data_IF_255050833852
#
_entry.id   IF_255050833852
#
_cell.length_a   1.000
_cell.length_b   1.000
_cell.length_c   1.000
_cell.angle_alpha   90.00
_cell.angle_beta   90.00
_cell.angle_gamma   90.00
#
_symmetry.space_group_name_H-M   'P 1'
#
loop_
_entity.id
_entity.type
_entity.pdbx_description
1 polymer ?
#
# COMPACT_ATOMS: atom_id res chain seq x y z
N UNK A 1 -17.26 -71.57 9.75
CA UNK A 1 -16.16 -70.98 9.23
C UNK A 1 -16.06 -70.27 8.08
N UNK A 2 -16.22 -68.45 8.21
CA UNK A 2 -16.01 -67.71 6.84
C UNK A 2 -15.59 -66.20 7.45
N UNK A 3 -14.37 -66.21 7.80
CA UNK A 3 -13.92 -65.03 7.77
C UNK A 3 -14.55 -64.01 7.03
N UNK A 4 -15.08 -62.86 7.26
CA UNK A 4 -15.11 -61.61 6.48
C UNK A 4 -13.41 -60.87 6.70
N UNK A 5 -13.16 -60.38 5.71
CA UNK A 5 -12.28 -59.10 5.61
C UNK A 5 -13.43 -57.71 5.56
N UNK A 6 -12.46 -57.07 6.26
CA UNK A 6 -13.43 -55.61 6.63
C UNK A 6 -12.59 -54.49 5.85
N UNK A 7 -13.07 -54.00 4.52
CA UNK A 7 -12.33 -53.21 3.53
C UNK A 7 -12.68 -51.98 4.35
N UNK A 8 -11.41 -51.41 4.96
CA UNK A 8 -11.69 -49.90 5.40
C UNK A 8 -11.61 -49.00 3.83
N UNK A 9 -12.76 -48.34 3.19
CA UNK A 9 -12.17 -47.07 2.77
C UNK A 9 -12.04 -46.14 3.40
N UNK A 10 -10.84 -45.39 3.24
CA UNK A 10 -10.21 -43.97 3.45
C UNK A 10 -10.93 -43.40 2.54
N UNK A 11 -11.85 -42.32 2.54
CA UNK A 11 -12.23 -41.59 1.79
C UNK A 11 -11.21 -40.42 2.05
N UNK A 12 -10.38 -40.10 1.12
CA UNK A 12 -9.64 -38.95 0.90
C UNK A 12 -10.94 -37.72 0.47
N UNK A 13 -11.03 -36.82 1.51
CA UNK A 13 -11.74 -35.42 1.25
C UNK A 13 -10.35 -34.71 0.85
N UNK A 14 -10.61 -34.20 -0.59
CA UNK A 14 -9.33 -33.03 -0.84
C UNK A 14 -10.30 -31.79 -0.67
N UNK A 15 -9.97 -31.27 0.61
CA UNK A 15 -10.08 -30.03 0.81
C UNK A 15 -9.48 -28.64 -0.19
N UNK A 16 -9.71 -28.38 -1.50
CA UNK A 16 -9.40 -27.54 -2.14
C UNK A 16 -9.39 -26.35 -1.77
N UNK A 17 -8.54 -26.24 -1.41
CA UNK A 17 -7.66 -24.80 -0.27
C UNK A 17 -7.48 -23.71 -1.79
N UNK A 18 -8.14 -22.88 -2.00
CA UNK A 18 -8.20 -22.01 -3.26
C UNK A 18 -7.13 -21.04 -2.77
N UNK A 19 -5.68 -21.24 -3.49
CA UNK A 19 -5.11 -20.46 -2.74
C UNK A 19 -4.94 -19.33 -3.90
N UNK A 20 -5.37 -18.09 -3.19
CA UNK A 20 -5.07 -17.31 -2.94
C UNK A 20 -3.42 -16.87 -3.51
N UNK A 21 -3.53 -16.21 -4.88
CA UNK A 21 -1.87 -16.45 -5.13
C UNK A 21 -1.76 -14.82 -5.19
N UNK A 22 -1.18 -14.59 -3.99
CA UNK A 22 -0.96 -13.02 -4.47
C UNK A 22 0.92 -12.95 -4.63
N UNK A 23 0.69 -11.97 -5.77
CA UNK A 23 1.73 -12.05 -6.94
C UNK A 23 2.85 -10.77 -6.06
N UNK A 24 3.50 -11.34 -4.31
CA UNK A 24 4.64 -10.22 -4.22
C UNK A 24 5.45 -11.36 -3.82
N UNK A 25 6.29 -12.23 -4.82
CA UNK A 25 7.61 -12.58 -5.26
C UNK A 25 7.19 -14.01 -5.73
N UNK A 26 7.47 -14.08 -7.28
CA UNK A 26 7.64 -15.30 -8.11
C UNK A 26 9.26 -15.42 -7.46
N UNK A 27 9.70 -16.44 -7.07
CA UNK A 27 11.12 -16.93 -7.28
C UNK A 27 11.10 -17.36 -8.77
N UNK A 28 11.33 -16.40 -9.67
CA UNK A 28 12.34 -17.31 -10.56
C UNK A 28 13.47 -16.40 -10.99
N UNK A 29 14.16 -16.92 -11.44
CA UNK A 29 15.63 -16.45 -11.51
C UNK A 29 16.42 -15.21 -11.24
N UNK A 30 17.10 -15.10 -10.73
CA UNK A 30 18.47 -13.89 -10.13
C UNK A 30 18.81 -13.09 -11.56
N UNK A 31 16.94 -11.94 -12.01
CA UNK A 31 17.72 -10.98 -12.46
C UNK A 31 18.57 -10.64 -11.88
N UNK A 32 19.64 -9.89 -11.82
CA UNK A 32 20.96 -8.92 -11.10
C UNK A 32 19.98 -8.13 -11.63
N UNK A 33 19.24 -7.34 -10.56
CA UNK A 33 17.99 -5.76 -10.52
C UNK A 33 19.78 -5.24 -10.30
N UNK A 34 19.87 -4.51 -11.11
CA UNK A 34 21.37 -3.39 -10.73
C UNK A 34 20.31 -2.08 -10.49
N UNK A 35 20.86 -1.64 -9.23
CA UNK A 35 20.35 -0.98 -8.37
C UNK A 35 21.12 0.46 -8.91
N UNK A 36 20.30 1.22 -9.34
CA UNK A 36 21.06 2.85 -9.86
C UNK A 36 20.77 3.93 -9.52
N UNK A 37 21.32 5.07 -9.03
CA UNK A 37 21.41 6.36 -8.47
C UNK A 37 20.84 7.59 -9.40
N UNK A 38 20.39 7.33 -10.48
CA UNK A 38 20.07 8.21 -11.69
C UNK A 38 18.82 8.33 -11.73
N UNK A 39 18.13 9.57 -11.01
CA UNK A 39 17.18 10.58 -11.29
C UNK A 39 16.36 11.45 -12.61
N UNK A 40 17.49 11.01 -13.26
CA UNK A 40 17.05 11.86 -14.60
C UNK A 40 15.94 11.08 -15.14
N UNK A 41 15.14 10.49 -14.58
CA UNK A 41 13.72 9.89 -15.68
C UNK A 41 12.16 10.74 -14.31
N UNK A 42 12.90 11.29 -12.88
CA UNK A 42 12.14 11.85 -11.91
C UNK A 42 11.30 12.86 -12.12
N UNK A 43 10.94 13.50 -11.72
CA UNK A 43 10.46 15.08 -11.21
C UNK A 43 9.87 14.85 -10.05
N UNK A 44 9.82 16.01 -8.92
CA UNK A 44 9.36 16.57 -8.08
C UNK A 44 8.03 16.49 -8.40
N UNK A 45 7.28 16.06 -7.39
CA UNK A 45 5.84 15.89 -7.25
C UNK A 45 5.11 16.89 -7.84
N UNK A 46 5.22 18.22 -6.72
CA UNK A 46 4.56 18.95 -6.40
C UNK A 46 4.85 20.37 -7.56
N UNK A 47 6.05 20.04 -8.66
CA UNK A 47 6.51 20.60 -9.83
C UNK A 47 5.07 20.00 -10.73
N UNK A 48 4.82 19.04 -11.14
CA UNK A 48 4.13 18.36 -11.82
C UNK A 48 2.40 18.42 -11.61
N UNK A 49 2.29 18.49 -9.95
CA UNK A 49 0.99 18.37 -9.25
C UNK A 49 0.97 19.05 -8.12
N UNK A 50 1.20 20.59 -8.29
CA UNK A 50 1.15 21.75 -7.92
C UNK A 50 -0.11 21.85 -6.36
N UNK A 51 -1.17 21.46 -6.79
CA UNK A 51 -1.88 21.02 -6.13
C UNK A 51 -2.35 20.07 -4.94
N UNK A 52 -1.09 19.28 -5.04
CA UNK A 52 -1.00 18.10 -3.94
C UNK A 52 -0.65 18.84 -2.52
N UNK A 53 -1.07 18.05 -1.80
CA UNK A 53 -0.68 18.60 0.06
C UNK A 53 -0.26 17.28 0.21
N UNK A 54 1.28 17.45 0.45
CA UNK A 54 2.55 16.69 0.97
C UNK A 54 2.06 16.26 2.38
N UNK A 55 2.16 14.83 2.88
CA UNK A 55 2.22 15.13 4.87
C UNK A 55 3.48 13.11 4.28
N UNK A 56 4.43 13.57 4.12
CA UNK A 56 5.56 12.66 3.38
C UNK A 56 5.88 11.36 5.21
N UNK A 57 5.47 10.56 5.36
CA UNK A 57 5.23 9.70 6.95
C UNK A 57 6.69 9.75 7.31
N UNK A 58 7.23 9.00 5.80
CA UNK A 58 8.77 8.62 6.54
C UNK A 58 9.55 9.50 6.47
N UNK A 59 9.62 10.55 5.81
CA UNK A 59 10.63 12.26 6.63
C UNK A 59 10.13 11.95 8.24
N UNK A 60 8.60 11.91 8.38
CA UNK A 60 8.62 12.15 9.79
C UNK A 60 8.31 11.24 10.45
N UNK A 61 8.25 11.29 12.39
CA UNK A 61 8.28 10.19 13.27
C UNK A 61 6.94 9.44 13.31
N UNK A 62 5.81 9.77 12.46
CA UNK A 62 4.60 9.31 12.79
C UNK A 62 4.37 8.32 11.76
N UNK A 63 4.62 7.37 11.64
CA UNK A 63 4.90 6.11 10.91
C UNK A 63 5.33 4.69 11.70
N UNK A 64 4.60 4.05 11.01
CA UNK A 64 4.88 2.64 11.69
C UNK A 64 6.08 1.93 12.55
N UNK A 65 7.84 2.60 12.23
CA UNK A 65 8.56 2.72 12.82
C UNK A 65 8.45 3.75 13.90
N UNK A 66 8.61 5.09 14.21
CA UNK A 66 8.54 5.50 14.86
C UNK A 66 9.83 6.62 14.77
N UNK A 67 10.49 6.50 13.73
CA UNK A 67 11.44 7.33 13.71
C UNK A 67 11.61 7.96 12.16
N UNK A 68 12.12 8.69 11.67
CA UNK A 68 12.87 9.02 9.95
C UNK A 68 13.04 7.54 9.37
N UNK A 69 12.81 7.74 7.96
CA UNK A 69 13.05 6.41 7.55
C UNK A 69 14.31 6.78 6.95
N UNK A 70 15.09 6.10 6.53
CA UNK A 70 16.77 6.31 5.93
C UNK A 70 16.95 6.50 4.48
N UNK A 71 17.03 7.88 3.98
CA UNK A 71 16.89 8.13 2.60
C UNK A 71 16.08 9.06 2.52
N UNK A 72 14.89 9.45 3.40
CA UNK A 72 14.15 10.71 3.24
C UNK A 72 15.00 12.13 3.87
N UNK A 73 15.50 12.83 2.89
CA UNK A 73 16.56 14.01 3.48
C UNK A 73 15.45 15.17 3.77
N UNK A 74 14.42 15.05 2.56
CA UNK A 74 13.41 16.21 2.80
C UNK A 74 11.95 15.97 2.39
N UNK A 75 11.30 16.76 3.20
CA UNK A 75 9.87 16.04 3.40
C UNK A 75 9.05 16.55 1.86
N UNK A 76 9.62 16.02 0.93
CA UNK A 76 9.00 16.00 -0.64
C UNK A 76 8.64 14.57 -1.18
N UNK A 77 7.94 14.39 -2.17
CA UNK A 77 7.96 13.18 -2.87
C UNK A 77 8.66 13.44 -4.59
N UNK A 78 8.61 12.17 -4.97
CA UNK A 78 9.51 12.31 -6.40
C UNK A 78 8.56 10.84 -6.92
N UNK A 79 8.60 10.88 -8.03
CA UNK A 79 7.37 10.35 -9.02
C UNK A 79 8.60 10.03 -10.55
N UNK A 80 8.46 8.54 -11.38
CA UNK A 80 8.96 9.19 -12.46
C UNK A 80 7.84 9.96 -13.08
N UNK A 81 8.53 10.66 -14.02
CA UNK A 81 7.88 11.65 -14.81
C UNK A 81 6.40 11.10 -16.06
N UNK A 82 6.64 9.86 -16.42
CA UNK A 82 5.17 8.78 -16.60
C UNK A 82 4.47 9.29 -15.41
N UNK A 83 4.72 8.81 -14.26
CA UNK A 83 3.65 8.52 -13.44
C UNK A 83 2.88 9.64 -12.84
N UNK A 84 3.68 11.00 -12.99
CA UNK A 84 3.37 12.12 -12.11
C UNK A 84 2.41 13.14 -13.46
N UNK A 85 2.57 12.38 -14.82
CA UNK A 85 1.98 12.71 -15.80
C UNK A 85 0.30 12.11 -15.64
N UNK A 86 0.08 10.77 -15.50
CA UNK A 86 -0.88 10.65 -15.23
C UNK A 86 -1.61 10.72 -13.69
N UNK A 87 -0.88 11.32 -12.58
CA UNK A 87 -1.19 11.75 -11.15
C UNK A 87 -1.53 13.01 -11.51
N UNK A 88 -1.47 13.67 -12.23
CA UNK A 88 -2.30 15.11 -12.89
C UNK A 88 -3.16 15.21 -13.18
N UNK A 89 -3.52 14.11 -13.80
CA UNK A 89 -4.45 13.41 -14.50
C UNK A 89 -5.96 13.13 -13.30
N UNK A 90 -5.47 12.61 -12.80
CA UNK A 90 -6.21 12.53 -11.09
C UNK A 90 -6.74 13.26 -10.38
N UNK A 91 -5.36 14.32 -10.37
CA UNK A 91 -5.36 15.60 -9.62
C UNK A 91 -6.84 17.02 -10.20
N UNK A 92 -6.68 16.66 -11.56
CA UNK A 92 -7.80 17.57 -12.16
C UNK A 92 -8.88 16.92 -12.37
N UNK A 93 -9.17 15.57 -12.15
CA UNK A 93 -10.29 15.22 -12.17
C UNK A 93 -11.05 14.44 -10.49
N UNK A 94 -10.31 14.46 -9.67
CA UNK A 94 -10.71 14.83 -8.13
C UNK A 94 -11.16 16.23 -7.75
N UNK A 95 -10.33 17.25 -8.20
CA UNK A 95 -10.61 18.61 -8.12
C UNK A 95 -11.69 19.17 -8.80
N UNK A 96 -12.32 18.89 -9.76
CA UNK A 96 -13.15 19.14 -10.33
C UNK A 96 -14.87 18.53 -9.28
N UNK A 97 -14.07 17.26 -8.50
CA UNK A 97 -15.36 17.34 -7.28
C UNK A 97 -15.31 17.64 -6.11
N UNK A 98 -14.17 18.70 -5.90
CA UNK A 98 -14.05 19.37 -4.71
C UNK A 98 -12.94 18.78 -3.52
N UNK A 99 -11.82 17.84 -4.12
CA UNK A 99 -11.21 17.55 -3.75
C UNK A 99 -9.54 17.06 -4.18
N UNK A 100 -8.55 17.33 -3.48
CA UNK A 100 -7.07 17.62 -3.45
C UNK A 100 -6.34 16.46 -3.05
N UNK A 101 -5.80 15.72 -3.97
CA UNK A 101 -4.49 14.52 -3.53
C UNK A 101 -3.84 14.95 -2.16
N UNK A 102 -3.81 14.31 -1.08
CA UNK A 102 -2.85 14.08 -0.19
C UNK A 102 -2.16 13.13 -0.26
N UNK A 103 -0.85 13.03 -0.05
CA UNK A 103 0.54 12.20 -0.60
C UNK A 103 1.19 11.70 0.74
N UNK A 104 1.10 10.58 1.39
CA UNK A 104 2.05 10.20 2.01
C UNK A 104 3.01 9.78 1.87
N UNK A 105 3.03 8.88 0.85
CA UNK A 105 4.52 8.25 0.08
C UNK A 105 4.26 8.36 -1.05
N UNK A 106 5.78 8.25 -2.19
CA UNK A 106 5.42 8.05 -3.34
C UNK A 106 6.78 7.42 -3.75
N UNK A 107 7.93 7.69 -4.52
CA UNK A 107 9.25 6.83 -4.41
C UNK A 107 10.24 7.09 -3.17
N UNK A 108 10.53 5.61 -2.91
CA UNK A 108 11.07 4.93 -1.74
C UNK A 108 12.05 4.47 -2.23
N UNK A 109 13.20 5.04 -1.67
CA UNK A 109 14.79 4.45 -1.86
C UNK A 109 14.95 3.28 -1.08
N UNK A 110 15.90 2.59 -1.81
CA UNK A 110 16.32 0.90 -1.42
C UNK A 110 16.42 0.98 -0.16
N UNK A 111 17.55 2.29 0.55
CA UNK A 111 17.72 2.76 1.80
C UNK A 111 16.98 2.55 2.94
N UNK A 112 15.33 3.14 2.14
CA UNK A 112 14.26 3.34 3.43
C UNK A 112 13.13 1.43 3.21
N UNK A 113 13.52 0.73 2.47
CA UNK A 113 13.02 -0.55 2.53
C UNK A 113 14.06 -1.24 3.14
N UNK A 114 15.36 -1.26 3.51
CA UNK A 114 16.40 -1.90 3.59
C UNK A 114 16.09 -1.32 5.60
N UNK A 115 15.24 0.01 5.92
CA UNK A 115 15.11 0.64 7.24
C UNK A 115 13.85 -0.49 7.52
N UNK A 116 13.08 -0.84 6.74
CA UNK A 116 11.85 -1.45 7.44
C UNK A 116 12.51 -2.65 7.41
N UNK A 117 13.12 -3.43 6.96
CA UNK A 117 13.58 -4.97 7.00
C UNK A 117 14.58 -4.59 8.37
N UNK A 118 15.58 -4.17 9.00
CA UNK A 118 16.43 -4.11 10.23
C UNK A 118 15.31 -3.96 11.01
N UNK A 119 13.57 -2.61 10.82
CA UNK A 119 13.26 -2.72 11.82
C UNK A 119 12.00 -3.40 12.82
N UNK A 120 11.89 -4.53 11.35
CA UNK A 120 11.05 -5.91 11.48
C UNK A 120 11.53 -6.73 12.02
N UNK A 121 13.42 -6.90 12.05
CA UNK A 121 14.00 -8.47 12.41
C UNK A 121 14.45 -7.86 14.07
N UNK A 122 14.01 -6.36 14.35
CA UNK A 122 14.80 -6.02 15.99
C UNK A 122 12.53 -6.04 16.35
N UNK A 123 12.58 -7.88 17.01
CA UNK A 123 11.09 -7.85 17.86
C UNK A 123 10.79 -6.98 18.61
N UNK A 124 11.96 -6.38 20.04
CA UNK A 124 11.54 -5.81 20.69
C UNK A 124 11.36 -4.08 20.80
N UNK A 125 11.24 -3.60 19.11
CA UNK A 125 11.06 -2.35 19.10
C UNK A 125 9.78 -2.40 18.40
N UNK A 126 8.40 -2.06 19.57
CA UNK A 126 7.12 -2.07 19.41
C UNK A 126 6.59 -1.02 19.37
N UNK A 127 7.22 0.11 19.80
CA UNK A 127 7.22 1.38 20.05
C UNK A 127 5.86 2.07 19.62
N UNK A 128 5.73 2.05 18.13
CA UNK A 128 4.40 2.14 17.27
C UNK A 128 3.48 1.38 17.30
N UNK A 129 3.32 -0.22 17.87
CA UNK A 129 2.23 -1.27 17.62
C UNK A 129 1.07 -0.83 18.00
N UNK A 130 0.95 0.39 19.30
CA UNK A 130 -0.68 0.45 19.53
C UNK A 130 -0.98 1.38 18.64
N UNK A 131 -0.60 1.63 17.55
CA UNK A 131 -1.18 2.91 16.35
C UNK A 131 -1.63 1.79 15.31
N UNK A 132 -0.31 1.06 14.93
CA UNK A 132 -0.53 0.60 13.04
C UNK A 132 -0.37 -1.02 12.76
N UNK A 133 -0.30 -1.56 14.16
CA UNK A 133 -0.44 -3.03 14.26
C UNK A 133 -0.77 -3.65 15.72
N UNK A 134 -1.66 -2.85 16.37
CA UNK A 134 -1.92 -3.62 18.01
C UNK A 134 -2.80 -5.21 17.95
N UNK A 135 -3.50 -5.61 16.86
CA UNK A 135 -3.99 -7.32 16.81
C UNK A 135 -2.33 -8.14 16.56
N UNK A 136 -1.52 -7.81 16.18
CA UNK A 136 -0.88 -8.65 15.11
C UNK A 136 1.08 -8.38 16.34
N UNK A 137 1.60 -9.60 16.22
CA UNK A 137 2.84 -9.84 16.54
C UNK A 137 3.74 -9.67 15.51
N UNK A 138 5.00 -8.69 16.06
CA UNK A 138 6.13 -8.02 14.89
C UNK A 138 6.25 -8.88 14.84
N UNK A 139 6.86 -10.74 15.00
CA UNK A 139 7.01 -11.61 14.11
C UNK A 139 6.65 -12.33 13.27
N UNK A 140 5.16 -11.83 13.01
CA UNK A 140 4.32 -12.47 12.43
C UNK A 140 4.59 -11.06 10.35
N UNK A 141 4.91 -9.81 10.97
CA UNK A 141 4.61 -8.58 9.72
C UNK A 141 5.43 -9.30 8.56
N UNK A 142 7.43 -9.33 8.57
CA UNK A 142 7.83 -9.65 7.62
C UNK A 142 7.17 -11.29 7.26
N UNK A 143 6.82 -12.99 7.72
CA UNK A 143 6.27 -13.98 6.72
C UNK A 143 4.81 -13.47 5.82
N UNK A 144 4.17 -12.40 6.85
CA UNK A 144 2.99 -12.38 6.42
C UNK A 144 2.74 -10.77 5.11
N UNK A 145 4.09 -10.77 4.91
CA UNK A 145 4.49 -9.89 3.74
C UNK A 145 3.98 -8.32 4.00
N UNK A 146 3.47 -7.71 4.89
CA UNK A 146 3.42 -6.93 5.57
C UNK A 146 4.74 -5.23 5.35
N UNK A 147 5.99 -6.54 5.58
CA UNK A 147 7.15 -5.93 5.05
C UNK A 147 7.86 -6.83 3.99
N UNK A 148 8.49 -6.49 3.22
CA UNK A 148 8.79 -6.76 1.74
C UNK A 148 10.69 -6.47 1.72
N UNK A 149 11.29 -7.50 0.83
CA UNK A 149 12.59 -6.91 0.89
C UNK A 149 13.13 -5.89 -1.00
N UNK A 150 11.86 -5.77 -1.31
CA UNK A 150 11.66 -5.13 -2.78
C UNK A 150 10.32 -4.23 -2.63
N UNK A 151 10.04 -3.61 -3.29
CA UNK A 151 8.95 -2.66 -2.96
C UNK A 151 8.77 -1.67 -4.45
N UNK A 152 7.43 -1.85 -4.81
CA UNK A 152 6.83 -1.07 -6.02
C UNK A 152 7.24 0.18 -5.99
N UNK A 153 7.20 1.01 -4.73
CA UNK A 153 7.71 2.41 -4.50
C UNK A 153 9.12 2.64 -5.09
N UNK A 154 10.14 2.01 -4.88
CA UNK A 154 11.70 1.68 -5.20
C UNK A 154 11.85 1.90 -6.58
N UNK A 155 10.83 1.38 -7.68
CA UNK A 155 10.58 1.53 -9.16
C UNK A 155 10.11 3.14 -9.60
N UNK A 156 9.53 4.03 -8.48
CA UNK A 156 9.45 5.32 -8.49
C UNK A 156 7.96 5.43 -9.18
N UNK A 157 6.91 4.84 -9.31
CA UNK A 157 5.98 4.92 -10.20
C UNK A 157 4.59 4.30 -9.34
N UNK A 158 4.98 4.07 -7.85
CA UNK A 158 3.89 3.47 -6.78
C UNK A 158 3.65 5.04 -6.22
N UNK A 159 2.62 4.99 -5.70
CA UNK A 159 2.17 5.68 -4.47
C UNK A 159 1.10 5.52 -3.25
N UNK A 160 0.88 6.39 -2.17
CA UNK A 160 0.18 6.11 -1.22
C UNK A 160 -0.44 6.90 -1.29
N UNK A 161 -1.47 7.54 -0.93
CA UNK A 161 -2.45 8.82 -1.10
C UNK A 161 -3.40 8.63 -0.67
N UNK A 162 -4.60 9.92 -0.16
CA UNK A 162 -5.71 9.98 0.12
C UNK A 162 -6.51 11.30 -0.49
N UNK A 163 -7.59 11.68 -0.31
CA UNK A 163 -8.26 12.59 -0.44
C UNK A 163 -8.54 14.06 0.11
N UNK A 164 -8.18 15.08 0.32
CA UNK A 164 -8.76 16.18 0.97
C UNK A 164 -9.95 17.18 0.74
N UNK A 165 -11.09 17.20 1.59
CA UNK A 165 -12.04 17.98 1.25
C UNK A 165 -12.05 19.12 1.09
N UNK A 166 -11.84 19.89 0.15
CA UNK A 166 -11.77 21.26 -0.18
C UNK A 166 -12.86 22.49 0.79
N UNK A 167 -14.21 21.94 0.75
CA UNK A 167 -15.06 22.54 1.58
C UNK A 167 -14.94 22.87 3.25
N UNK A 168 -14.38 21.24 3.57
CA UNK A 168 -14.29 21.25 5.24
C UNK A 168 -13.04 21.32 5.42
N UNK A 169 -11.81 21.78 4.42
CA UNK A 169 -10.55 21.54 4.73
C UNK A 169 -10.02 20.62 5.88
N UNK A 170 -10.61 18.98 5.34
CA UNK A 170 -9.77 17.80 6.29
C UNK A 170 -9.78 16.56 5.23
N UNK A 171 -8.47 16.34 5.45
CA UNK A 171 -8.24 14.41 4.66
C UNK A 171 -10.16 13.92 5.16
N UNK A 172 -10.29 13.11 3.76
CA UNK A 172 -11.69 12.40 3.87
C UNK A 172 -11.31 11.16 5.14
N UNK A 173 -12.63 10.88 5.58
CA UNK A 173 -12.05 9.93 6.50
C UNK A 173 -12.28 8.42 6.01
N UNK A 174 -11.78 7.51 5.66
CA UNK A 174 -11.05 6.37 5.02
C UNK A 174 -11.82 5.16 5.80
N UNK A 175 -11.76 5.41 7.26
CA UNK A 175 -12.09 4.64 8.61
C UNK A 175 -11.17 3.94 8.64
N UNK A 176 -9.79 4.13 8.09
CA UNK A 176 -8.67 3.67 8.65
C UNK A 176 -7.67 4.48 8.74
N UNK A 177 -6.58 4.46 9.37
CA UNK A 177 -5.00 5.12 9.53
C UNK A 177 -4.38 4.32 7.72
N UNK A 178 -3.65 5.05 7.33
CA UNK A 178 -2.65 4.83 6.43
C UNK A 178 -1.69 3.79 6.95
N UNK A 179 -1.01 2.97 6.26
CA UNK A 179 0.06 2.28 7.29
C UNK A 179 -0.90 1.06 8.43
N UNK A 180 -1.93 1.14 8.24
CA UNK A 180 -2.59 0.16 9.15
C UNK A 180 -2.24 -1.50 8.73
N UNK A 181 -1.81 -2.33 9.46
CA UNK A 181 -1.61 -3.81 9.39
C UNK A 181 -2.71 -4.25 9.66
N UNK A 182 -3.49 -4.93 8.99
CA UNK A 182 -4.93 -5.68 9.12
C UNK A 182 -6.00 -6.15 8.02
N UNK A 183 -6.56 -6.67 8.01
CA UNK A 183 -7.48 -6.63 6.89
C UNK A 183 -8.48 -5.29 6.97
N UNK A 184 -8.75 -4.81 7.81
CA UNK A 184 -9.60 -3.46 7.39
C UNK A 184 -8.56 -2.18 6.48
N UNK A 185 -7.46 -2.43 6.19
CA UNK A 185 -6.75 -1.68 5.37
C UNK A 185 -7.09 -1.94 3.95
N UNK A 186 -8.15 -3.44 3.52
CA UNK A 186 -8.06 -3.92 2.46
C UNK A 186 -9.23 -3.26 1.55
N UNK A 187 -9.17 -2.96 0.16
CA UNK A 187 -10.14 -1.97 -0.80
C UNK A 187 -11.83 -3.12 0.04
N UNK A 188 -11.79 -4.40 -0.13
CA UNK A 188 -12.99 -5.32 0.30
C UNK A 188 -13.27 -5.19 0.97
N UNK A 189 -12.65 -4.38 2.12
CA UNK A 189 -13.13 -4.59 3.67
C UNK A 189 -14.77 -3.96 3.81
N UNK A 190 -15.86 -4.70 4.47
CA UNK A 190 -16.95 -4.00 4.20
C UNK A 190 -17.68 -3.50 2.79
N UNK A 191 -17.12 -4.10 1.67
CA UNK A 191 -17.98 -4.00 0.73
C UNK A 191 -16.99 -4.88 -1.12
N UNK A 192 -17.64 -4.49 -1.82
CA UNK A 192 -17.05 -4.96 -3.01
C UNK A 192 -16.44 -3.69 -3.93
N UNK A 193 -14.85 -3.76 -3.75
CA UNK A 193 -14.16 -2.72 -4.43
C UNK A 193 -14.50 -2.82 -6.16
N UNK A 194 -14.76 -3.98 -7.11
CA UNK A 194 -15.00 -3.95 -8.06
C UNK A 194 -16.72 -3.28 -8.61
N UNK A 195 -17.57 -3.29 -7.74
CA UNK A 195 -19.22 -3.02 -7.82
C UNK A 195 -19.03 -1.76 -7.33
N UNK A 196 -18.45 -1.27 -6.45
CA UNK A 196 -18.64 -0.27 -5.41
C UNK A 196 -19.82 -0.61 -4.19
N UNK A 197 -20.48 -2.13 -3.77
CA UNK A 197 -21.29 -2.30 -3.29
C UNK A 197 -20.73 -2.26 -1.41
N UNK A 198 -21.35 -1.32 -1.00
CA UNK A 198 -21.35 -1.78 0.57
C UNK A 198 -21.81 -3.06 1.49
N UNK A 199 -21.33 -3.61 1.89
CA UNK A 199 -22.26 -4.95 2.40
C UNK A 199 -22.07 -4.80 4.08
N UNK A 200 -21.04 -3.84 4.54
CA UNK A 200 -20.92 -4.27 6.09
C UNK A 200 -20.66 -5.34 6.33
N UNK A 201 -19.90 -6.20 5.49
CA UNK A 201 -18.97 -7.37 6.38
C UNK A 201 -17.74 -7.32 7.30
N UNK A 202 -18.07 -7.21 8.52
CA UNK A 202 -16.49 -7.27 8.94
C UNK A 202 -16.17 -8.41 9.19
N UNK A 203 -16.21 -9.94 9.09
CA UNK A 203 -15.63 -11.03 9.44
C UNK A 203 -14.76 -11.41 9.28
N UNK A 204 -13.84 -10.86 8.42
CA UNK A 204 -12.22 -10.42 8.48
C UNK A 204 -11.29 -9.81 9.53
N UNK A 205 -12.04 -8.91 10.10
CA UNK A 205 -11.68 -8.15 11.67
C UNK A 205 -11.30 -9.03 12.28
N UNK A 206 -9.46 -9.10 12.50
CA UNK A 206 -9.72 -10.09 14.05
C UNK A 206 -9.78 -9.54 15.00
N UNK A 207 -10.35 -8.12 15.51
CA UNK A 207 -10.66 -7.77 16.62
C UNK A 207 -11.66 -8.11 17.29
N UNK A 208 -11.64 -7.92 18.46
CA UNK A 208 -12.79 -8.11 18.77
C UNK A 208 -13.04 -6.87 20.61
N UNK A 209 -14.29 -6.19 20.28
CA UNK A 209 -15.28 -6.30 18.90
C UNK A 209 -14.46 -6.20 17.66
N UNK A 210 -15.29 -7.09 16.96
CA UNK A 210 -15.10 -6.47 15.34
C UNK A 210 -14.88 -5.05 14.99
N UNK A 211 -13.87 -4.66 14.29
CA UNK A 211 -13.57 -3.16 13.45
C UNK A 211 -14.66 -3.15 12.62
N UNK A 212 -15.13 -2.04 12.22
CA UNK A 212 -15.91 -1.86 10.80
C UNK A 212 -15.74 -0.38 10.43
N UNK A 213 -16.21 -0.37 8.87
CA UNK A 213 -15.90 1.15 8.61
C UNK A 213 -17.56 1.35 8.32
N UNK A 214 -17.81 2.43 8.27
CA UNK A 214 -19.37 3.15 7.20
C UNK A 214 -19.05 2.41 6.30
N UNK A 215 -20.52 2.81 5.63
CA UNK A 215 -20.89 2.94 3.94
C UNK A 215 -20.14 4.32 3.11
N UNK A 216 -20.08 5.28 4.61
CA UNK A 216 -19.67 6.51 3.76
C UNK A 216 -18.08 6.71 3.43
N UNK A 217 -17.40 6.37 4.78
CA UNK A 217 -16.26 5.63 4.70
C UNK A 217 -15.85 4.67 3.77
N UNK A 218 -16.59 4.20 3.35
CA UNK A 218 -16.51 3.06 2.00
C UNK A 218 -16.42 3.87 0.79
N UNK A 219 -17.10 4.36 0.36
CA UNK A 219 -17.46 5.13 -0.41
C UNK A 219 -16.43 6.06 -0.88
N UNK A 220 -15.74 7.11 0.25
CA UNK A 220 -14.68 7.68 0.50
C UNK A 220 -13.77 6.79 -0.86
N UNK A 221 -13.31 5.42 -0.13
CA UNK A 221 -12.13 5.06 -1.03
C UNK A 221 -12.30 4.63 -2.35
N UNK A 222 -13.77 4.29 -2.36
CA UNK A 222 -14.19 4.16 -3.46
C UNK A 222 -13.91 5.35 -4.99
N UNK A 223 -14.29 6.31 -4.08
CA UNK A 223 -13.93 7.32 -5.10
C UNK A 223 -12.71 7.97 -5.39
N UNK A 224 -11.83 7.46 -4.66
CA UNK A 224 -9.83 7.49 -4.64
C UNK A 224 -10.14 6.53 -5.90
N UNK A 225 -10.27 5.50 -5.38
CA UNK A 225 -9.85 3.54 -6.31
C UNK A 225 -10.48 4.08 -7.47
N UNK A 226 -11.56 4.62 -7.81
CA UNK A 226 -12.40 5.43 -9.37
C UNK A 226 -11.25 5.86 -10.31
N UNK A 227 -10.85 7.07 -9.49
CA UNK A 227 -10.14 8.31 -10.20
C UNK A 227 -8.79 7.39 -10.31
N UNK A 228 -8.22 7.05 -9.58
CA UNK A 228 -6.79 6.27 -10.10
C UNK A 228 -6.97 5.65 -11.15
N UNK A 229 -8.21 4.18 -11.04
CA UNK A 229 -7.86 3.33 -12.18
C UNK A 229 -8.39 3.98 -13.52
N UNK A 230 -9.13 5.21 -13.66
CA UNK A 230 -9.50 6.20 -14.51
C UNK A 230 -8.52 6.39 -15.33
N UNK A 231 -7.14 6.87 -14.60
CA UNK A 231 -6.17 7.40 -15.08
C UNK A 231 -4.96 6.37 -14.90
N UNK A 232 -4.83 5.08 -14.92
CA UNK A 232 -4.10 4.00 -15.50
C UNK A 232 -3.29 3.85 -14.22
N UNK A 233 -3.55 3.58 -12.83
CA UNK A 233 -3.45 3.23 -12.08
C UNK A 233 -3.48 1.74 -11.48
N UNK A 234 -3.21 0.77 -11.10
CA UNK A 234 -3.45 -0.36 -10.66
C UNK A 234 -3.40 -0.04 -8.78
N UNK A 235 -4.79 -1.08 -8.37
CA UNK A 235 -4.73 -0.50 -6.75
C UNK A 235 -3.42 -2.34 -6.18
N UNK A 236 -3.25 -2.09 -4.83
CA UNK A 236 -3.11 -3.11 -4.27
C UNK A 236 -4.41 -3.46 -3.66
N UNK A 237 -4.43 -4.79 -3.77
CA UNK A 237 -5.85 -5.90 -2.85
C UNK A 237 -5.59 -5.67 -1.30
N UNK A 238 -4.71 -5.68 -0.67
CA UNK A 238 -4.81 -5.02 0.66
C UNK A 238 -4.24 -4.02 1.38
N UNK A 239 -3.93 -2.62 0.54
CA UNK A 239 -4.07 -1.37 0.99
C UNK A 239 -4.62 -0.07 0.21
N UNK A 240 -6.00 0.01 0.61
CA UNK A 240 -6.78 0.87 -0.05
C UNK A 240 -5.82 2.86 -0.32
N UNK A 241 -5.08 3.00 0.04
CA UNK A 241 -4.27 3.59 -0.36
C UNK A 241 -3.31 3.72 -1.31
N UNK A 242 -2.74 2.31 -1.42
CA UNK A 242 -1.64 2.02 -2.23
C UNK A 242 -1.89 1.59 -3.75
N UNK A 243 -0.99 2.53 -4.78
CA UNK A 243 -1.49 2.66 -6.61
C UNK A 243 -0.25 2.55 -7.04
N UNK A 244 -0.13 1.67 -8.10
CA UNK A 244 0.79 1.54 -9.34
C UNK A 244 0.73 2.03 -10.61
N UNK A 245 1.53 2.46 -11.25
CA UNK A 245 1.16 2.81 -12.44
C UNK A 245 1.26 1.81 -13.47
N UNK A 246 0.07 1.29 -14.15
CA UNK A 246 0.17 0.22 -14.91
C UNK A 246 1.17 -0.24 -15.80
N UNK A 247 1.54 0.89 -16.57
CA UNK A 247 2.36 0.86 -17.69
C UNK A 247 3.62 1.90 -16.88
N UNK A 248 4.25 1.32 -16.06
CA UNK A 248 5.18 1.55 -15.22
C UNK A 248 6.56 1.70 -16.24
N UNK A 249 7.16 2.80 -16.35
CA UNK A 249 8.62 2.86 -17.51
C UNK A 249 9.30 1.95 -16.52
N UNK A 250 9.53 1.67 -15.46
CA UNK A 250 11.36 0.76 -14.67
C UNK A 250 10.39 -0.52 -14.28
N UNK A 251 9.68 -1.14 -14.82
CA UNK A 251 8.78 -2.22 -13.55
C UNK A 251 10.07 -3.40 -13.41
N UNK A 252 11.28 -3.17 -13.54
CA UNK A 252 12.56 -4.18 -12.92
C UNK A 252 13.89 -3.43 -12.57
N UNK A 253 13.52 -2.09 -12.50
CA UNK A 253 14.88 -1.25 -12.23
C UNK A 253 14.02 -0.05 -10.43
N UNK A 254 14.94 -0.71 -9.36
CA UNK A 254 15.34 -0.21 -8.27
C UNK A 254 15.81 0.76 -8.00
N UNK A 255 15.76 1.91 -7.72
CA UNK A 255 16.78 3.28 -7.25
C UNK A 255 16.99 3.33 -5.62
N UNK A 256 18.27 4.31 -5.82
CA UNK A 256 18.54 4.73 -4.55
C UNK A 256 19.10 5.45 -3.92
N UNK A 257 18.53 6.57 -5.01
CA UNK A 257 19.38 7.85 -4.63
C UNK A 257 17.98 8.68 -3.55
N UNK A 258 18.40 9.50 -2.70
CA UNK A 258 17.87 10.04 -1.52
C UNK A 258 16.26 10.67 -2.21
N UNK A 259 15.21 10.78 -1.55
CA UNK A 259 14.09 11.48 -1.29
C UNK A 259 14.76 12.90 -0.68
N UNK A 260 14.85 14.22 -1.62
CA UNK A 260 15.11 15.54 -2.11
C UNK A 260 14.44 15.86 -3.17
N UNK A 261 13.88 17.58 -3.18
CA UNK A 261 14.10 18.07 -4.09
C UNK A 261 14.86 17.76 -4.97
N UNK A 262 14.41 17.77 -6.78
CA UNK A 262 15.55 17.78 -8.04
C UNK A 262 15.65 19.07 -8.51
N UNK A 263 16.90 19.44 -8.76
CA UNK A 263 16.60 20.25 -9.59
C UNK A 263 16.65 20.88 -10.87
#
# INVERSE_FOLDING_TARGET
MKTKKLIWMLAAILVICGACVMTCCNSDEDSVVSPTDDSSQFVTLTDAVPDAILEIRYYGTYNFVGTRIDGYEEPTALLTKQAADSLKAVSDDVMAQGYRLKIYDAYRPQKGVDHFVRWAEDLNDTLMKPYFYPDLDKSVLFPQEYICLKSGHTRGSTLDLTLFDMATEKELDMGGTFDWFGPESHPDFCGDPETGEYTGDNSKSPAEPKRSITAEQFEHRMILRRAMLAHGFNPLDTEWWHFTLKDEPFPDTYFTFPVKQLK
#
